data_IF_751453960856
#
_entry.id   IF_751453960856
#
_cell.length_a   1.000
_cell.length_b   1.000
_cell.length_c   1.000
_cell.angle_alpha   90.00
_cell.angle_beta   90.00
_cell.angle_gamma   90.00
#
_symmetry.space_group_name_H-M   'P 1'
#
loop_
_entity.id
_entity.type
_entity.pdbx_description
1 polymer ?
#
# COMPACT_ATOMS: atom_id res chain seq x y z
N UNK A 1 27.72 -2.84 -12.52
CA UNK A 1 26.39 -2.78 -13.79
C UNK A 1 25.53 -1.41 -14.06
N UNK A 2 24.66 -1.08 -14.45
CA UNK A 2 24.13 0.39 -14.99
C UNK A 2 23.39 0.88 -13.36
N UNK A 3 23.47 1.70 -12.85
CA UNK A 3 22.93 2.25 -12.45
C UNK A 3 21.50 2.45 -12.50
N UNK A 4 20.30 1.64 -12.10
CA UNK A 4 19.06 2.01 -12.21
C UNK A 4 18.56 3.28 -12.26
N UNK A 5 18.38 3.83 -13.28
CA UNK A 5 18.13 5.83 -13.65
C UNK A 5 16.40 6.18 -12.36
N UNK A 6 15.99 5.81 -11.25
CA UNK A 6 15.00 6.21 -10.99
C UNK A 6 14.43 7.51 -11.15
N UNK A 7 15.45 8.87 -10.65
CA UNK A 7 15.85 9.86 -11.00
C UNK A 7 14.85 10.68 -12.31
N UNK A 8 15.20 10.45 -13.56
CA UNK A 8 14.80 10.49 -14.58
C UNK A 8 13.11 10.00 -14.88
N UNK A 9 12.97 8.32 -14.41
CA UNK A 9 11.57 7.44 -14.70
C UNK A 9 10.48 8.51 -14.09
N UNK A 10 11.45 8.89 -13.25
CA UNK A 10 10.19 9.47 -12.05
C UNK A 10 9.81 10.33 -12.05
N UNK A 11 11.06 11.72 -12.34
CA UNK A 11 10.73 13.11 -13.00
C UNK A 11 9.71 12.83 -14.37
N UNK A 12 9.52 12.46 -14.96
CA UNK A 12 9.14 11.65 -16.23
C UNK A 12 7.66 11.39 -15.90
N UNK A 13 7.48 10.54 -14.80
CA UNK A 13 6.17 9.77 -14.40
C UNK A 13 5.12 11.13 -13.61
N UNK A 14 5.76 11.89 -12.71
CA UNK A 14 6.01 12.69 -11.87
C UNK A 14 5.03 13.87 -12.81
N UNK A 15 5.44 14.06 -13.79
CA UNK A 15 5.52 15.27 -14.88
C UNK A 15 3.84 14.89 -15.58
N UNK A 16 2.94 13.65 -15.37
CA UNK A 16 1.94 13.16 -16.34
C UNK A 16 0.86 13.44 -14.62
N UNK A 17 1.25 13.83 -13.51
CA UNK A 17 0.45 14.14 -12.62
C UNK A 17 -0.27 15.21 -12.92
N UNK A 18 -1.82 14.93 -12.64
CA UNK A 18 -2.42 16.16 -12.91
C UNK A 18 -2.78 17.40 -11.54
N UNK A 19 -2.46 18.89 -12.49
CA UNK A 19 -2.45 20.29 -11.85
C UNK A 19 -4.00 20.15 -11.31
N UNK A 20 -4.75 19.14 -10.88
CA UNK A 20 -5.95 19.44 -10.44
C UNK A 20 -7.37 19.70 -11.29
N UNK A 21 -7.44 18.73 -11.96
CA UNK A 21 -8.84 18.05 -12.00
C UNK A 21 -9.12 16.70 -12.43
N UNK A 22 -10.38 16.45 -11.48
CA UNK A 22 -11.31 15.31 -11.55
C UNK A 22 -10.93 13.20 -11.83
N UNK A 23 -11.22 12.62 -10.82
CA UNK A 23 -11.29 11.46 -10.85
C UNK A 23 -10.27 9.79 -11.27
N UNK A 24 -10.12 8.92 -10.42
CA UNK A 24 -10.88 8.31 -9.59
C UNK A 24 -10.77 6.71 -9.15
N UNK A 25 -9.98 6.49 -7.99
CA UNK A 25 -10.68 5.04 -7.82
C UNK A 25 -8.74 4.19 -7.65
N UNK A 26 -8.83 3.98 -6.05
CA UNK A 26 -8.04 2.60 -5.43
C UNK A 26 -8.40 1.28 -4.05
N UNK A 27 -7.81 0.30 -3.74
CA UNK A 27 -7.61 -0.97 -4.09
C UNK A 27 -8.56 -1.59 -3.38
N UNK A 28 -8.43 -2.98 -3.07
CA UNK A 28 -6.94 -3.37 -2.19
C UNK A 28 -7.37 -5.23 -2.22
N UNK A 29 -5.58 -5.47 -2.00
CA UNK A 29 -5.71 -7.49 -1.27
C UNK A 29 -4.21 -7.24 -0.84
N UNK A 30 -3.66 -8.70 -0.30
CA UNK A 30 -2.87 -8.62 0.86
C UNK A 30 -2.17 -9.95 0.86
N UNK A 31 -0.81 -10.04 1.77
CA UNK A 31 0.20 -11.26 2.53
C UNK A 31 1.12 -10.53 3.11
N UNK A 32 1.28 -11.04 4.21
CA UNK A 32 0.80 -12.34 4.67
C UNK A 32 1.97 -13.17 5.77
N UNK A 33 1.25 -13.54 7.30
CA UNK A 33 1.62 -14.72 7.99
C UNK A 33 0.52 -15.29 8.79
N UNK A 34 0.65 -15.69 9.87
CA UNK A 34 -0.42 -16.27 10.62
C UNK A 34 -1.35 -15.92 11.72
N UNK A 35 -1.99 -15.23 11.20
CA UNK A 35 -3.34 -14.84 11.02
C UNK A 35 -4.23 -14.66 12.85
N UNK A 36 -5.08 -13.22 12.59
CA UNK A 36 -6.13 -12.79 13.88
C UNK A 36 -6.48 -12.02 13.22
N UNK A 37 -6.09 -10.67 12.46
CA UNK A 37 -7.24 -10.28 11.84
C UNK A 37 -7.20 -10.41 10.05
N UNK A 38 -8.44 -10.79 9.11
CA UNK A 38 -8.47 -11.19 8.11
C UNK A 38 -7.84 -10.29 6.50
N UNK A 39 -7.72 -9.32 7.00
CA UNK A 39 -7.00 -8.44 5.92
C UNK A 39 -8.29 -8.17 5.03
N UNK A 40 -9.31 -8.02 5.60
CA UNK A 40 -10.57 -7.16 5.13
C UNK A 40 -10.77 -6.02 5.80
N UNK A 41 -11.71 -5.31 5.19
CA UNK A 41 -13.11 -4.03 6.30
C UNK A 41 -14.63 -4.76 6.42
N UNK A 42 -15.24 -4.48 6.74
CA UNK A 42 -16.39 -5.15 6.64
C UNK A 42 -17.60 -3.30 6.62
N UNK A 43 -18.10 -3.49 5.72
CA UNK A 43 -19.46 -2.29 5.76
C UNK A 43 -20.87 -2.63 6.38
N UNK A 44 -21.39 -1.92 7.19
CA UNK A 44 -22.74 -2.21 7.03
C UNK A 44 -23.49 -0.95 6.80
N UNK A 45 -24.78 -1.01 5.64
CA UNK A 45 -25.39 -0.42 5.11
C UNK A 45 -26.75 -0.97 5.06
N UNK A 46 -28.13 0.38 5.66
CA UNK A 46 -29.36 0.10 4.96
C UNK A 46 -29.50 0.17 4.02
N UNK A 47 -30.36 -1.05 3.05
CA UNK A 47 -30.50 -1.24 2.34
C UNK A 47 -31.65 -0.06 1.22
N UNK A 48 -32.37 0.40 1.90
CA UNK A 48 -32.96 1.37 1.80
C UNK A 48 -32.78 2.78 1.42
N UNK A 49 -30.83 2.47 1.47
CA UNK A 49 -30.38 4.32 1.32
C UNK A 49 -29.29 3.59 0.33
N UNK A 50 -29.67 2.38 -0.09
CA UNK A 50 -28.93 2.21 -1.17
C UNK A 50 -29.40 1.98 -2.63
N UNK A 51 -29.25 3.29 -3.30
CA UNK A 51 -29.20 3.34 -5.01
C UNK A 51 -29.00 2.31 -5.98
N UNK A 52 -30.29 1.54 -6.85
CA UNK A 52 -30.26 1.20 -8.23
C UNK A 52 -29.55 1.96 -9.56
N UNK A 53 -28.72 1.38 -10.11
CA UNK A 53 -28.24 2.41 -11.35
C UNK A 53 -29.82 2.21 -12.55
N UNK A 54 -30.89 1.45 -12.69
CA UNK A 54 -31.90 1.59 -13.19
C UNK A 54 -33.19 1.96 -12.32
N UNK A 55 -32.60 2.82 -11.28
CA UNK A 55 -34.15 3.08 -10.80
C UNK A 55 -35.09 2.81 -9.67
N UNK A 56 -34.84 1.02 -9.65
CA UNK A 56 -35.65 0.26 -9.29
C UNK A 56 -35.35 0.27 -7.66
N UNK A 57 -36.39 0.06 -6.67
CA UNK A 57 -36.18 0.01 -5.12
C UNK A 57 -35.01 -1.26 -5.28
N UNK A 58 -34.24 -1.29 -4.26
CA UNK A 58 -33.46 -2.64 -3.58
C UNK A 58 -34.10 -2.46 -2.21
N UNK A 59 -33.72 -3.94 -2.32
CA UNK A 59 -34.53 -4.82 -1.24
C UNK A 59 -33.87 -6.12 -0.53
N UNK A 60 -34.24 -6.45 0.60
CA UNK A 60 -33.38 -7.81 1.46
C UNK A 60 -34.10 -9.32 0.48
N UNK A 61 -34.25 -8.63 -0.74
CA UNK A 61 -34.62 -9.87 -1.77
C UNK A 61 -34.13 -9.71 -3.34
N UNK A 62 -32.99 -8.64 -3.20
CA UNK A 62 -31.87 -8.30 -4.05
C UNK A 62 -30.52 -9.24 -4.03
N UNK A 63 -30.10 -9.66 -4.27
CA UNK A 63 -28.62 -10.40 -4.65
C UNK A 63 -27.71 -9.50 -3.90
N UNK A 64 -27.30 -10.66 -2.59
CA UNK A 64 -26.16 -10.06 -1.58
C UNK A 64 -25.18 -9.50 -1.93
N UNK A 65 -24.58 -10.18 -3.40
CA UNK A 65 -23.41 -9.13 -3.82
C UNK A 65 -23.66 -8.26 -4.98
N UNK A 66 -24.72 -8.11 -5.57
CA UNK A 66 -25.49 -6.85 -6.01
C UNK A 66 -25.52 -5.87 -5.44
N UNK A 67 -26.07 -6.12 -3.81
CA UNK A 67 -26.40 -4.80 -3.03
C UNK A 67 -25.12 -4.61 -2.26
N UNK A 68 -24.28 -5.36 -2.30
CA UNK A 68 -22.51 -5.50 -1.67
C UNK A 68 -22.11 -4.29 -2.84
N UNK A 69 -22.77 -4.66 -3.90
CA UNK A 69 -21.92 -3.34 -5.46
C UNK A 69 -22.39 -2.35 -5.28
N UNK A 70 -23.18 -2.40 -4.48
CA UNK A 70 -24.17 -0.55 -4.10
C UNK A 70 -23.31 -0.26 -3.03
N UNK A 71 -23.28 -0.68 -2.02
CA UNK A 71 -22.02 -0.35 -1.15
C UNK A 71 -20.25 -0.12 -1.11
N UNK A 72 -20.07 -0.91 -2.02
CA UNK A 72 -18.62 -0.38 -2.22
C UNK A 72 -18.18 -1.46 -3.92
N UNK A 73 -17.20 -1.04 -4.56
CA UNK A 73 -16.52 -1.47 -5.74
C UNK A 73 -15.14 -2.35 -5.58
N UNK A 74 -15.45 -3.12 -3.94
CA UNK A 74 -14.19 -3.74 -3.99
C UNK A 74 -14.49 -4.84 -4.12
N UNK A 75 -12.98 -6.11 -4.13
CA UNK A 75 -13.47 -7.13 -4.19
C UNK A 75 -14.27 -7.86 -3.07
N UNK A 76 -15.29 -8.33 -3.08
CA UNK A 76 -16.02 -9.49 -1.61
C UNK A 76 -15.67 -10.57 -1.33
N UNK A 77 -15.64 -10.51 -0.16
CA UNK A 77 -15.20 -11.87 0.22
C UNK A 77 -16.14 -12.59 0.87
N UNK A 78 -16.79 -12.34 1.75
CA UNK A 78 -18.57 -12.20 2.17
C UNK A 78 -19.51 -11.35 2.01
N UNK A 79 -20.71 -11.57 1.82
CA UNK A 79 -21.81 -10.90 2.15
C UNK A 79 -23.08 -11.49 3.31
N UNK A 80 -23.68 -10.92 3.89
CA UNK A 80 -24.57 -11.05 4.63
C UNK A 80 -25.80 -10.05 4.67
N UNK A 81 -27.39 -10.39 4.87
CA UNK A 81 -28.08 -9.66 5.24
C UNK A 81 -28.60 -10.28 6.23
N UNK A 82 -29.32 -8.92 7.60
CA UNK A 82 -29.91 -8.70 8.17
C UNK A 82 -31.41 -7.99 8.17
N UNK A 83 -32.31 -9.26 7.82
CA UNK A 83 -33.95 -9.00 7.93
C UNK A 83 -34.78 -8.50 8.78
N UNK A 84 -35.51 -7.40 8.64
CA UNK A 84 -36.54 -6.67 9.89
C UNK A 84 -36.93 -7.95 10.32
N UNK A 85 -37.40 -8.05 11.32
CA UNK A 85 -38.02 -9.43 12.36
C UNK A 85 -39.22 -8.72 13.40
N UNK A 86 -40.14 -9.58 13.81
CA UNK A 86 -41.33 -9.09 14.77
C UNK A 86 -39.68 -9.19 16.47
N UNK A 87 -38.58 -9.89 15.91
CA UNK A 87 -37.69 -9.69 17.57
C UNK A 87 -36.42 -9.06 16.92
N UNK A 88 -36.20 -8.10 15.42
CA UNK A 88 -35.63 -7.43 14.90
C UNK A 88 -36.01 -5.90 14.31
N UNK A 89 -36.69 -5.13 14.94
CA UNK A 89 -37.77 -4.14 14.22
C UNK A 89 -36.75 -3.20 13.42
N UNK A 90 -35.12 -3.06 13.21
CA UNK A 90 -33.98 -2.46 12.65
C UNK A 90 -34.40 -2.75 11.41
N UNK A 91 -34.78 -1.48 10.15
CA UNK A 91 -35.30 -2.10 8.88
C UNK A 91 -33.67 -2.77 8.13
N UNK A 92 -33.88 -3.47 7.27
CA UNK A 92 -33.19 -4.56 6.73
C UNK A 92 -31.47 -3.96 6.32
N UNK A 93 -30.61 -4.37 6.66
CA UNK A 93 -29.25 -3.97 6.51
C UNK A 93 -28.53 -5.22 5.69
N UNK A 94 -27.63 -4.90 4.49
CA UNK A 94 -26.34 -5.78 4.43
C UNK A 94 -25.19 -5.18 4.61
N UNK A 95 -24.54 -6.43 5.03
CA UNK A 95 -22.92 -6.19 6.14
C UNK A 95 -22.38 -6.69 4.78
N UNK A 96 -20.94 -6.28 4.35
CA UNK A 96 -20.14 -6.52 3.41
C UNK A 96 -19.24 -6.43 3.96
N UNK A 97 -17.88 -7.69 2.96
CA UNK A 97 -16.90 -7.58 3.80
C UNK A 97 -15.84 -7.69 2.48
N UNK A 98 -14.89 -6.81 2.12
CA UNK A 98 -13.84 -6.34 1.01
C UNK A 98 -12.85 -7.04 1.50
N UNK A 99 -11.83 -6.78 0.72
CA UNK A 99 -9.86 -6.99 0.95
C UNK A 99 -9.44 -5.70 0.69
N UNK A 100 -8.60 -5.26 1.89
CA UNK A 100 -7.99 -4.42 2.60
C UNK A 100 -6.92 -3.01 2.39
N UNK A 101 -6.61 -2.21 1.81
CA UNK A 101 -5.90 -0.90 2.92
C UNK A 101 -4.83 -0.62 2.10
N UNK A 102 -4.07 -1.44 1.69
CA UNK A 102 -2.23 -1.61 1.22
C UNK A 102 -2.07 -0.61 -0.34
N UNK A 103 -1.25 0.40 0.77
CA UNK A 103 -0.44 1.47 -0.56
C UNK A 103 0.94 1.74 -0.07
N UNK A 104 1.32 0.26 0.15
CA UNK A 104 2.58 0.36 1.51
C UNK A 104 4.34 0.30 0.86
N UNK A 105 5.23 1.23 1.70
CA UNK A 105 6.74 0.83 1.42
C UNK A 105 6.90 -0.44 2.19
N UNK A 106 8.56 -0.38 2.70
CA UNK A 106 9.01 -1.54 2.91
C UNK A 106 8.64 -2.12 4.50
N UNK A 107 7.55 -3.01 4.20
CA UNK A 107 7.06 -4.51 4.95
C UNK A 107 8.07 -5.07 5.90
N UNK A 108 8.24 -4.85 7.15
CA UNK A 108 8.58 -6.07 7.75
C UNK A 108 8.14 -7.25 7.91
N UNK A 109 8.80 -8.45 7.69
CA UNK A 109 8.31 -9.97 7.79
C UNK A 109 8.24 -9.61 9.46
N UNK A 110 7.21 -10.39 9.72
CA UNK A 110 6.88 -9.98 11.15
C UNK A 110 5.66 -9.55 11.66
N UNK A 111 5.47 -8.38 10.84
CA UNK A 111 4.55 -7.21 11.23
C UNK A 111 3.16 -8.33 11.78
N UNK A 112 2.68 -7.82 12.97
CA UNK A 112 1.49 -8.79 13.55
C UNK A 112 -0.05 -7.99 13.60
N UNK A 113 0.08 -6.72 13.26
CA UNK A 113 -1.00 -5.55 13.40
C UNK A 113 -1.30 -5.40 12.03
N UNK A 114 -2.42 -5.13 11.27
CA UNK A 114 -2.81 -5.15 9.89
C UNK A 114 -3.07 -2.99 9.34
N UNK A 115 -3.23 -2.98 10.49
CA UNK A 115 -3.56 -1.22 10.35
C UNK A 115 -5.03 -0.92 10.52
N UNK A 116 -5.72 -1.96 11.01
CA UNK A 116 -7.32 -1.85 11.01
C UNK A 116 -7.46 -0.78 12.20
N UNK A 117 -8.56 0.08 12.15
CA UNK A 117 -9.30 0.95 12.48
C UNK A 117 -10.62 0.89 13.02
N UNK A 118 -11.29 1.16 13.84
CA UNK A 118 -12.81 0.99 14.68
C UNK A 118 -14.15 1.56 13.45
N UNK A 119 -14.76 0.49 13.18
CA UNK A 119 -15.83 0.51 12.40
C UNK A 119 -16.06 2.32 12.39
N UNK A 120 -17.22 2.71 11.52
CA UNK A 120 -17.68 3.69 11.51
C UNK A 120 -16.39 5.02 11.10
N UNK A 121 -15.19 4.95 10.83
CA UNK A 121 -14.10 5.68 10.82
C UNK A 121 -13.89 6.08 9.90
N UNK A 122 -14.24 7.14 9.69
CA UNK A 122 -13.60 8.20 8.06
C UNK A 122 -13.17 7.49 7.21
N UNK A 123 -13.47 7.07 6.01
CA UNK A 123 -12.27 6.40 5.06
C UNK A 123 -11.25 7.11 4.89
N UNK A 124 -10.94 8.05 4.87
CA UNK A 124 -9.68 9.11 4.44
C UNK A 124 -8.66 9.04 5.77
N UNK A 125 -9.25 9.39 7.01
CA UNK A 125 -8.69 9.02 7.87
C UNK A 125 -8.72 7.66 7.97
N UNK A 126 -8.68 6.84 7.61
CA UNK A 126 -8.77 5.23 8.02
C UNK A 126 -7.60 4.97 7.18
N UNK A 127 -7.86 5.88 5.91
CA UNK A 127 -6.42 5.78 4.71
C UNK A 127 -4.95 5.99 5.38
N UNK A 128 -5.09 7.57 5.89
CA UNK A 128 -3.85 7.76 6.70
C UNK A 128 -3.21 7.15 7.35
N UNK A 129 -4.69 6.77 8.65
CA UNK A 129 -3.91 5.69 9.64
C UNK A 129 -3.08 4.83 9.40
N UNK A 130 -3.84 3.82 7.88
CA UNK A 130 -3.25 2.58 7.81
C UNK A 130 -1.66 3.26 7.10
N UNK A 131 -1.57 3.91 6.71
CA UNK A 131 -0.19 4.75 5.90
C UNK A 131 0.47 4.84 7.31
N UNK A 132 0.27 5.49 8.16
CA UNK A 132 1.35 6.15 9.25
C UNK A 132 1.82 4.76 9.96
N UNK A 133 0.78 3.61 9.56
CA UNK A 133 0.91 2.41 10.93
C UNK A 133 2.00 1.92 10.20
N UNK A 134 2.03 1.49 8.98
CA UNK A 134 3.29 0.93 7.78
C UNK A 134 4.14 1.78 7.72
N UNK A 135 4.18 3.27 7.49
CA UNK A 135 5.55 3.85 7.71
C UNK A 135 6.11 3.86 9.10
N UNK A 136 5.31 3.28 10.57
CA UNK A 136 6.17 2.81 11.92
C UNK A 136 6.31 1.66 11.51
N UNK A 137 6.05 1.09 10.95
CA UNK A 137 6.27 -1.00 10.48
C UNK A 137 7.67 -0.69 9.92
N UNK A 138 7.90 0.19 8.77
CA UNK A 138 9.50 0.26 7.97
C UNK A 138 10.09 0.92 8.71
N UNK A 139 9.52 1.49 10.10
CA UNK A 139 11.00 1.96 11.01
C UNK A 139 12.31 0.35 11.60
N UNK A 140 11.47 -0.58 12.17
CA UNK A 140 12.19 -1.82 12.80
C UNK A 140 12.50 -2.55 11.61
N UNK A 141 11.81 -2.43 10.03
CA UNK A 141 12.09 -2.99 9.03
C UNK A 141 13.68 -2.40 8.59
N UNK A 142 13.83 -1.12 8.59
CA UNK A 142 15.45 -0.81 8.10
C UNK A 142 15.90 -0.51 8.95
N UNK A 143 15.79 -0.66 10.74
CA UNK A 143 16.87 -1.09 11.68
C UNK A 143 17.45 -2.58 11.57
N UNK A 144 16.15 -3.47 11.65
CA UNK A 144 16.85 -5.10 10.90
C UNK A 144 18.00 -5.27 9.82
N UNK A 145 17.29 -4.29 8.73
CA UNK A 145 18.29 -4.36 7.42
C UNK A 145 19.59 -3.92 7.79
N UNK A 146 19.82 -2.94 8.57
CA UNK A 146 21.01 -1.89 8.99
C UNK A 146 21.77 -3.52 9.51
N UNK A 147 21.51 -4.06 10.39
CA UNK A 147 22.06 -4.96 11.20
C UNK A 147 22.37 -6.31 10.17
N UNK A 148 21.65 -7.23 9.60
CA UNK A 148 21.75 -7.93 8.52
C UNK A 148 22.42 -7.46 7.95
N UNK A 149 22.42 -6.21 6.74
CA UNK A 149 23.61 -5.91 6.10
C UNK A 149 25.29 -5.49 7.10
N UNK A 150 24.44 -5.34 7.80
CA UNK A 150 26.31 -5.29 9.02
C UNK A 150 27.12 -6.66 8.54
N UNK A 151 26.21 -7.52 9.10
CA UNK A 151 26.05 -8.83 9.60
C UNK A 151 27.38 -9.67 8.30
N UNK A 152 26.41 -9.87 7.36
CA UNK A 152 26.75 -10.15 5.59
C UNK A 152 28.00 -9.16 5.23
N UNK A 153 28.53 -8.32 5.85
CA UNK A 153 29.75 -7.74 5.11
C UNK A 153 29.35 -6.59 4.19
N UNK A 154 27.84 -5.98 4.22
CA UNK A 154 27.90 -4.93 3.17
C UNK A 154 28.87 -3.87 3.25
N UNK A 155 28.80 -2.93 2.40
CA UNK A 155 29.31 -1.75 2.39
C UNK A 155 29.26 -0.67 3.11
N UNK A 156 29.46 -0.12 4.56
CA UNK A 156 29.43 0.84 5.33
C UNK A 156 28.47 1.51 4.55
N UNK A 157 28.52 2.31 3.57
CA UNK A 157 27.56 3.43 3.40
C UNK A 157 26.25 3.12 3.07
N UNK A 158 25.99 1.82 2.75
CA UNK A 158 24.55 1.37 2.88
C UNK A 158 23.66 0.47 4.31
N UNK A 159 24.79 0.01 5.07
CA UNK A 159 24.58 0.14 6.22
C UNK A 159 23.63 1.66 7.00
N UNK A 160 24.70 2.51 7.02
CA UNK A 160 24.95 3.65 7.27
C UNK A 160 23.27 4.49 6.31
N UNK A 161 23.15 4.09 5.49
CA UNK A 161 21.82 4.02 4.47
C UNK A 161 20.68 3.71 5.22
N UNK A 162 20.13 2.31 5.62
CA UNK A 162 19.33 2.13 6.50
C UNK A 162 19.07 2.12 7.80
N UNK A 163 19.82 2.98 8.31
CA UNK A 163 19.92 3.31 9.39
C UNK A 163 19.62 5.82 9.47
N UNK A 164 19.69 5.79 8.26
CA UNK A 164 18.83 6.69 7.91
C UNK A 164 17.32 6.52 7.38
N UNK A 165 17.03 5.84 6.66
CA UNK A 165 15.42 5.69 6.36
C UNK A 165 14.88 4.76 7.98
N UNK A 166 15.23 4.61 8.75
CA UNK A 166 14.73 4.44 9.84
C UNK A 166 14.59 5.73 10.75
N UNK A 167 15.03 6.78 10.35
CA UNK A 167 15.06 8.12 10.78
C UNK A 167 14.06 8.85 10.16
N UNK A 168 14.26 8.31 8.52
CA UNK A 168 13.31 9.31 7.93
C UNK A 168 11.94 8.76 8.16
N UNK A 169 11.50 7.48 8.10
CA UNK A 169 10.52 7.08 8.60
C UNK A 169 9.77 7.52 9.81
N UNK A 170 10.87 7.55 10.80
CA UNK A 170 10.04 7.80 12.17
C UNK A 170 9.13 9.61 11.94
N UNK A 171 10.09 10.20 10.95
CA UNK A 171 8.85 11.57 10.51
C UNK A 171 7.93 11.39 9.46
N UNK A 172 7.80 10.14 8.65
CA UNK A 172 6.40 9.98 8.00
C UNK A 172 5.59 9.24 8.64
N UNK A 173 5.70 8.79 9.34
CA UNK A 173 4.76 8.05 11.04
C UNK A 173 4.26 9.12 11.50
N UNK A 174 4.86 9.88 12.27
CA UNK A 174 4.44 11.08 12.82
C UNK A 174 3.55 12.08 11.81
N UNK A 175 4.11 12.56 10.66
CA UNK A 175 3.41 13.49 9.72
C UNK A 175 1.77 12.97 8.87
N UNK A 176 1.89 11.64 9.28
CA UNK A 176 0.64 10.77 8.30
C UNK A 176 -0.18 10.63 9.52
N UNK A 177 0.53 10.40 10.63
CA UNK A 177 -0.62 10.19 11.83
C UNK A 177 -1.45 11.54 12.08
N UNK A 178 -0.51 12.58 12.00
CA UNK A 178 -1.33 13.95 11.91
C UNK A 178 -2.62 14.02 11.09
N UNK A 179 -2.05 13.55 10.06
CA UNK A 179 -3.31 13.54 8.71
C UNK A 179 -4.41 12.67 9.52
N UNK A 180 -3.95 11.59 9.62
CA UNK A 180 -4.94 10.40 10.14
C UNK A 180 -6.18 11.36 11.48
N UNK A 181 -5.42 11.60 12.62
CA UNK A 181 -5.79 12.16 13.24
C UNK A 181 -6.94 13.63 12.62
N UNK A 182 -6.33 14.07 11.89
CA UNK A 182 -7.20 15.55 11.43
C UNK A 182 -8.54 14.98 11.00
N UNK A 183 -8.70 13.76 10.28
CA UNK A 183 -9.54 12.81 9.79
C UNK A 183 -10.28 12.19 10.18
N UNK A 184 -9.95 12.39 11.72
CA UNK A 184 -10.53 11.64 12.80
C UNK A 184 -10.43 10.06 13.34
N UNK A 185 -9.20 9.74 12.73
CA UNK A 185 -8.42 8.42 12.84
C UNK A 185 -7.18 8.31 13.28
N UNK A 186 -6.91 8.25 14.88
CA UNK A 186 -5.93 8.01 15.32
C UNK A 186 -5.20 6.50 14.60
N UNK A 187 -3.74 6.78 14.51
CA UNK A 187 -3.38 5.16 14.31
C UNK A 187 -3.27 4.32 15.04
N UNK A 188 -3.44 2.92 14.75
CA UNK A 188 -3.70 2.13 15.74
C UNK A 188 -2.13 1.65 16.27
N UNK A 189 -2.54 0.90 17.32
CA UNK A 189 -1.31 0.17 18.20
C UNK A 189 -0.35 -0.91 17.09
N UNK A 190 0.73 -0.36 16.74
CA UNK A 190 1.65 -1.41 16.26
C UNK A 190 2.43 -2.58 16.85
N UNK A 191 2.07 -3.44 16.27
CA UNK A 191 3.15 -5.04 16.62
C UNK A 191 3.51 -5.77 15.81
N UNK A 192 4.93 -5.89 16.25
CA UNK A 192 5.82 -6.27 15.33
C UNK A 192 6.60 -7.34 16.32
N UNK A 193 6.65 -8.50 15.53
CA UNK A 193 7.36 -9.63 16.29
C UNK A 193 8.56 -9.52 16.10
N UNK A 194 9.61 -10.09 17.31
CA UNK A 194 10.89 -10.23 17.42
C UNK A 194 11.84 -10.39 16.19
N UNK A 195 12.60 -10.13 15.43
CA UNK A 195 13.15 -10.53 14.58
C UNK A 195 14.29 -11.35 14.82
N UNK A 196 14.45 -12.39 13.66
CA UNK A 196 15.85 -12.76 13.34
C UNK A 196 16.58 -12.62 12.26
N UNK A 197 17.98 -12.85 12.57
CA UNK A 197 19.04 -12.69 11.73
C UNK A 197 18.91 -13.56 10.03
N UNK A 198 18.72 -13.13 9.34
CA UNK A 198 18.01 -14.24 7.68
C UNK A 198 19.48 -14.28 7.20
N UNK A 199 19.39 -15.38 6.40
CA UNK A 199 20.51 -15.69 4.95
C UNK A 199 20.72 -14.58 4.18
N UNK A 200 21.53 -14.54 3.89
CA UNK A 200 21.88 -13.41 2.68
C UNK A 200 20.82 -13.59 1.39
N UNK A 201 20.10 -14.72 1.18
CA UNK A 201 19.34 -15.10 0.11
C UNK A 201 17.98 -14.40 0.55
N UNK A 202 17.31 -14.64 2.17
CA UNK A 202 16.24 -14.08 2.29
C UNK A 202 16.17 -12.61 2.47
N UNK A 203 17.43 -12.17 2.56
CA UNK A 203 17.32 -10.57 3.16
C UNK A 203 17.57 -10.26 1.41
N UNK A 204 17.92 -10.33 0.19
CA UNK A 204 17.86 -10.43 -0.74
C UNK A 204 16.71 -10.46 -1.49
N UNK A 205 15.61 -11.49 -1.51
CA UNK A 205 14.22 -12.15 -1.44
C UNK A 205 13.12 -11.27 -0.93
N UNK A 206 13.37 -10.54 0.08
CA UNK A 206 12.97 -9.62 1.22
C UNK A 206 13.28 -8.26 -0.04
N UNK A 207 14.16 -7.89 0.26
CA UNK A 207 14.37 -6.72 -0.63
C UNK A 207 13.97 -6.45 -1.97
N UNK A 208 13.83 -7.90 -3.06
CA UNK A 208 13.53 -7.50 -3.85
C UNK A 208 12.06 -7.34 -3.84
N UNK A 209 11.02 -7.97 -3.17
CA UNK A 209 9.83 -7.62 -3.13
C UNK A 209 9.47 -5.99 -2.51
N UNK A 210 10.27 -6.03 -1.76
CA UNK A 210 10.03 -4.76 -0.98
C UNK A 210 10.61 -4.01 -1.03
N UNK A 211 11.68 -3.77 -1.05
CA UNK A 211 12.21 -2.44 -1.80
C UNK A 211 12.37 -2.19 -3.30
N UNK A 212 12.65 -3.36 -4.02
CA UNK A 212 13.19 -2.93 -5.65
C UNK A 212 11.74 -2.70 -5.99
N UNK A 213 10.95 -3.40 -5.67
CA UNK A 213 9.26 -3.15 -6.01
C UNK A 213 8.38 -2.47 -5.06
N UNK A 214 8.23 -2.70 -3.95
CA UNK A 214 6.82 -1.93 -3.17
C UNK A 214 7.39 -0.85 -2.82
N UNK A 215 8.43 -0.47 -2.13
CA UNK A 215 9.33 0.93 -1.86
C UNK A 215 9.24 1.91 -3.07
N UNK A 216 9.70 0.84 -4.45
CA UNK A 216 9.98 1.93 -5.49
C UNK A 216 8.96 2.49 -6.43
N UNK A 217 7.20 1.80 -5.64
CA UNK A 217 6.34 2.33 -5.88
C UNK A 217 5.58 3.25 -4.99
N UNK A 218 5.41 3.10 -4.01
CA UNK A 218 5.34 3.78 -3.03
C UNK A 218 5.85 5.44 -2.94
N UNK A 219 7.29 5.05 -3.26
CA UNK A 219 7.58 6.70 -3.70
C UNK A 219 7.42 7.05 -4.94
N UNK A 220 6.93 6.64 -5.61
CA UNK A 220 6.25 6.71 -6.69
C UNK A 220 4.90 7.66 -6.59
N UNK A 221 3.73 6.97 -5.73
CA UNK A 221 2.13 7.65 -5.38
C UNK A 221 2.99 8.56 -4.05
N UNK A 222 3.59 8.53 -3.31
CA UNK A 222 3.90 10.05 -2.47
C UNK A 222 3.89 11.10 -3.05
N UNK A 223 5.46 10.96 -4.58
CA UNK A 223 5.26 11.83 -4.89
C UNK A 223 4.43 12.52 -6.00
N UNK A 224 3.48 11.45 -6.71
CA UNK A 224 2.05 11.82 -7.31
C UNK A 224 1.22 12.35 -6.38
N UNK A 225 0.88 11.76 -5.22
CA UNK A 225 0.01 12.85 -4.29
C UNK A 225 0.41 14.00 -4.31
N UNK A 226 1.51 14.45 -3.77
CA UNK A 226 2.26 15.40 -3.53
C UNK A 226 1.89 16.45 -4.28
N UNK A 227 1.76 16.36 -5.59
CA UNK A 227 1.37 17.15 -6.91
C UNK A 227 -0.55 16.86 -6.96
N UNK A 228 -0.98 15.79 -7.06
CA UNK A 228 -2.29 15.16 -7.29
C UNK A 228 -2.99 15.93 -6.29
N UNK A 229 -3.20 15.88 -4.96
CA UNK A 229 -4.03 15.98 -3.73
C UNK A 229 -4.89 17.24 -3.90
N UNK A 230 -5.79 16.87 -3.49
CA UNK A 230 -6.75 18.92 -3.50
C UNK A 230 -6.59 18.94 -1.97
N UNK A 231 -6.32 18.30 -1.19
CA UNK A 231 -6.14 18.59 0.80
C UNK A 231 -4.45 19.27 0.29
N UNK A 232 -4.55 20.77 0.77
CA UNK A 232 -3.25 21.22 0.79
C UNK A 232 -2.56 20.33 1.83
N UNK A 233 -3.02 20.20 2.89
CA UNK A 233 -1.54 19.12 4.08
C UNK A 233 -1.21 18.00 3.54
N UNK A 234 -1.92 17.03 2.64
CA UNK A 234 -1.95 16.20 2.00
C UNK A 234 -0.34 16.28 1.25
N UNK A 235 -0.70 17.71 0.16
CA UNK A 235 0.19 18.13 -0.52
C UNK A 235 1.70 18.15 -0.21
N UNK A 236 1.52 19.03 1.21
CA UNK A 236 2.91 19.69 2.23
C UNK A 236 3.48 18.82 2.79
N UNK A 237 3.09 17.55 3.19
CA UNK A 237 3.39 16.41 4.08
C UNK A 237 4.10 15.57 2.59
N UNK A 238 3.67 15.24 2.11
CA UNK A 238 4.15 14.27 0.66
C UNK A 238 5.00 14.98 -0.30
N UNK A 239 4.97 16.59 0.08
CA UNK A 239 6.44 16.81 -0.89
C UNK A 239 7.48 16.82 -0.02
N UNK A 240 7.24 16.75 1.33
CA UNK A 240 8.57 16.44 2.23
C UNK A 240 8.59 14.94 2.48
N UNK A 241 7.87 14.42 2.48
CA UNK A 241 8.44 12.56 2.24
C UNK A 241 8.79 12.03 1.04
N UNK A 242 8.19 12.47 -0.05
CA UNK A 242 8.68 11.98 -1.52
C UNK A 242 10.30 12.28 -2.02
N UNK A 243 11.09 13.09 -1.53
CA UNK A 243 12.04 13.03 -1.50
C UNK A 243 13.07 12.17 -0.86
N UNK A 244 12.62 11.58 -0.08
CA UNK A 244 13.26 10.64 1.14
C UNK A 244 12.71 9.50 0.78
N UNK A 245 11.42 9.06 0.62
CA UNK A 245 11.07 8.16 -0.73
C UNK A 245 11.90 7.32 -1.67
N UNK A 246 12.35 8.56 -2.45
CA UNK A 246 13.15 8.01 -3.79
C UNK A 246 14.54 7.83 -3.58
N UNK A 247 14.73 7.51 -1.89
CA UNK A 247 16.25 7.55 -1.82
C UNK A 247 16.48 6.16 -1.06
N UNK A 248 15.10 5.39 -1.03
CA UNK A 248 14.66 4.30 0.02
C UNK A 248 14.56 3.65 -1.21
N UNK A 249 13.95 3.38 -1.86
CA UNK A 249 14.29 3.17 -3.60
C UNK A 249 15.32 2.79 -3.95
N UNK A 250 16.07 4.19 -4.08
CA UNK A 250 17.67 4.23 -4.08
C UNK A 250 18.50 3.33 -3.62
N UNK A 251 18.38 2.84 -2.17
CA UNK A 251 18.96 2.30 -1.38
C UNK A 251 18.79 1.06 -1.82
N UNK A 252 17.53 0.43 -1.58
CA UNK A 252 16.89 -0.88 -1.98
C UNK A 252 17.13 -1.33 -3.55
N UNK A 253 17.32 -0.86 -4.33
CA UNK A 253 18.35 -1.19 -6.22
C UNK A 253 19.85 -1.09 -5.42
N UNK A 254 20.17 0.04 -4.54
CA UNK A 254 22.13 -0.37 -4.80
C UNK A 254 22.50 -1.85 -3.36
N UNK A 255 21.08 -2.48 -2.43
CA UNK A 255 21.54 -3.33 -1.93
C UNK A 255 21.46 -4.57 -2.55
N UNK A 256 20.31 -4.46 -3.88
CA UNK A 256 20.46 -5.60 -4.63
C UNK A 256 21.52 -5.68 -5.94
N UNK A 257 21.41 -4.58 -6.01
CA UNK A 257 23.10 -4.76 -6.84
C UNK A 257 24.29 -5.36 -5.91
N UNK A 258 24.76 -5.15 -5.05
CA UNK A 258 25.41 -5.71 -3.95
C UNK A 258 25.42 -7.39 -3.62
N UNK A 259 23.87 -7.60 -3.48
CA UNK A 259 23.60 -8.59 -2.78
C UNK A 259 23.88 -9.65 -4.18
N UNK A 260 23.23 -9.40 -4.90
CA UNK A 260 23.32 -9.91 -5.71
C UNK A 260 24.66 -10.24 -6.90
N UNK A 261 26.04 -9.70 -6.60
CA UNK A 261 26.98 -10.22 -6.32
C UNK A 261 27.79 -11.38 -5.67
N UNK A 262 27.53 -11.43 -4.80
CA UNK A 262 27.29 -12.79 -3.70
C UNK A 262 26.94 -13.77 -3.66
N UNK A 263 25.43 -13.16 -4.18
CA UNK A 263 24.46 -15.01 -4.53
C UNK A 263 25.05 -15.86 -5.51
N UNK A 264 24.64 -17.19 -5.27
CA UNK A 264 25.60 -18.28 -6.19
C UNK A 264 23.79 -18.35 -7.43
N UNK A 265 24.21 -18.67 -8.64
CA UNK A 265 23.14 -18.51 -9.81
C UNK A 265 21.60 -18.89 -9.53
N UNK A 266 21.47 -20.21 -8.87
CA UNK A 266 20.62 -20.87 -8.46
C UNK A 266 19.50 -19.86 -7.05
N UNK A 267 20.39 -19.00 -6.49
CA UNK A 267 20.38 -18.24 -5.60
C UNK A 267 19.08 -16.59 -5.92
N UNK A 268 20.53 -16.07 -7.29
CA UNK A 268 20.13 -15.03 -8.10
C UNK A 268 18.86 -15.33 -8.97
N UNK A 269 18.68 -16.53 -9.33
CA UNK A 269 17.35 -16.77 -10.08
C UNK A 269 15.91 -16.98 -9.21
N UNK A 270 16.25 -17.56 -7.99
CA UNK A 270 15.21 -16.75 -6.71
C UNK A 270 14.69 -15.64 -6.77
N UNK A 271 15.95 -15.04 -6.33
CA UNK A 271 15.32 -13.81 -5.87
C UNK A 271 15.22 -12.96 -7.45
N UNK A 272 15.15 -12.86 -8.76
CA UNK A 272 14.43 -12.73 -9.67
C UNK A 272 12.95 -13.15 -9.95
N UNK A 273 12.78 -14.27 -9.41
CA UNK A 273 11.43 -14.95 -9.67
C UNK A 273 10.99 -14.12 -9.03
N UNK A 274 11.02 -14.11 -7.25
CA UNK A 274 10.35 -13.39 -6.36
C UNK A 274 9.92 -12.08 -6.72
N UNK A 275 10.79 -11.28 -7.20
CA UNK A 275 10.35 -9.39 -8.10
C UNK A 275 10.20 -9.87 -9.15
N UNK A 276 9.78 -10.74 -10.50
CA UNK A 276 9.03 -11.01 -11.40
C UNK A 276 7.34 -10.79 -10.99
N UNK A 277 7.18 -11.96 -10.04
CA UNK A 277 5.90 -12.23 -9.10
C UNK A 277 5.76 -11.11 -8.18
N UNK A 278 6.80 -10.00 -7.42
CA UNK A 278 5.88 -9.25 -7.19
C UNK A 278 5.56 -7.86 -7.84
N UNK A 279 6.13 -8.03 -8.99
CA UNK A 279 5.75 -6.72 -10.22
C UNK A 279 3.99 -7.12 -10.57
N UNK A 280 3.80 -8.73 -11.03
CA UNK A 280 2.65 -9.03 -11.22
C UNK A 280 1.53 -9.06 -10.21
N UNK A 281 2.21 -9.56 -9.15
CA UNK A 281 0.80 -8.60 -7.52
C UNK A 281 0.43 -7.34 -7.83
N UNK A 282 1.70 -6.90 -7.49
CA UNK A 282 1.60 -5.18 -7.95
C UNK A 282 0.52 -4.45 -9.16
N UNK A 283 0.98 -5.58 -10.11
CA UNK A 283 0.11 -4.95 -11.26
C UNK A 283 -1.72 -5.25 -11.44
N UNK A 284 -1.63 -6.27 -10.50
CA UNK A 284 -3.33 -6.53 -10.59
C UNK A 284 -3.50 -5.78 -9.24
N UNK A 285 -2.83 -5.79 -8.45
CA UNK A 285 -3.47 -4.67 -7.05
C UNK A 285 -3.94 -3.11 -7.46
N UNK A 286 -2.69 -2.76 -8.62
CA UNK A 286 -3.00 -1.47 -9.39
C UNK A 286 -4.09 -1.52 -10.00
N UNK A 287 -4.68 -2.83 -10.63
CA UNK A 287 -6.14 -2.74 -11.58
C UNK A 287 -7.12 -3.04 -10.69
N UNK A 288 -6.94 -3.54 -9.84
CA UNK A 288 -8.21 -3.56 -9.01
C UNK A 288 -9.02 -2.42 -8.35
N UNK A 289 -8.40 -1.51 -8.53
CA UNK A 289 -8.33 0.20 -7.96
C UNK A 289 -9.44 0.24 -7.34
N UNK A 290 -10.30 0.76 -6.85
CA UNK A 290 -11.40 1.28 -5.98
C UNK A 290 -11.95 1.90 -4.79
N UNK A 291 -11.12 3.90 -4.82
CA UNK A 291 -11.51 4.40 -3.68
C UNK A 291 -12.98 4.91 -4.04
N UNK A 292 -13.70 5.25 -2.95
CA UNK A 292 -14.73 6.50 -3.08
C UNK A 292 -14.19 7.64 -3.76
N UNK A 293 -14.62 8.45 -4.69
CA UNK A 293 -14.31 9.30 -5.55
C UNK A 293 -13.49 10.74 -4.79
N UNK A 294 -14.14 11.46 -3.47
CA UNK A 294 -14.14 12.00 -2.44
C UNK A 294 -12.22 11.69 -2.16
N UNK A 295 -12.25 10.49 -1.70
CA UNK A 295 -11.21 9.70 -1.08
C UNK A 295 -9.88 10.21 -1.50
N UNK A 296 -10.39 9.60 -2.88
CA UNK A 296 -8.87 9.71 -4.14
C UNK A 296 -8.79 11.23 -3.97
N UNK A 297 -9.58 12.16 -4.12
CA UNK A 297 -9.14 13.49 -4.71
C UNK A 297 -8.46 13.98 -3.64
N UNK A 298 -8.88 13.93 -2.41
CA UNK A 298 -8.03 14.15 -1.07
C UNK A 298 -7.03 13.84 -0.61
N UNK A 299 -6.72 12.57 -0.80
CA UNK A 299 -5.34 11.81 -1.32
C UNK A 299 -4.29 11.86 -1.97
N UNK A 300 -5.01 12.25 -3.09
CA UNK A 300 -4.32 12.60 -4.34
C UNK A 300 -4.07 11.64 -5.11
N UNK A 301 -4.35 10.38 -4.64
CA UNK A 301 -4.33 8.82 -5.36
C UNK A 301 -4.66 8.84 -6.81
N UNK A 302 -3.97 8.07 -7.70
CA UNK A 302 -4.37 8.09 -9.26
C UNK A 302 -5.84 7.06 -9.35
N UNK A 303 -6.34 7.23 -10.15
CA UNK A 303 -7.43 6.18 -10.39
C UNK A 303 -6.59 4.65 -10.75
N UNK A 304 -7.68 3.29 -10.85
CA UNK A 304 -6.90 2.49 -10.97
C UNK A 304 -6.20 1.87 -12.39
N UNK A 305 -6.83 2.78 -13.92
CA UNK A 305 -5.92 2.75 -15.09
C UNK A 305 -4.71 3.63 -14.66
N UNK A 306 -4.96 4.74 -14.13
CA UNK A 306 -3.36 5.27 -13.80
C UNK A 306 -2.68 4.51 -13.52
N UNK A 307 -2.31 3.89 -11.84
CA UNK A 307 -2.06 3.18 -11.29
C UNK A 307 -1.15 2.17 -11.51
N UNK A 308 -1.93 1.37 -12.56
CA UNK A 308 -1.95 0.44 -13.53
C UNK A 308 -0.80 0.58 -14.49
N UNK A 309 -0.80 1.77 -15.09
CA UNK A 309 -0.14 2.68 -16.21
C UNK A 309 1.07 2.77 -15.21
N UNK A 310 1.40 3.67 -14.48
CA UNK A 310 2.29 3.87 -13.80
C UNK A 310 3.10 2.71 -13.15
N UNK A 311 2.60 1.26 -12.78
CA UNK A 311 3.06 -0.15 -12.51
C UNK A 311 4.12 -0.69 -14.02
N UNK A 312 2.95 -0.61 -14.44
CA UNK A 312 3.54 -1.29 -15.86
C UNK A 312 4.63 0.08 -17.12
N UNK A 313 4.71 1.13 -16.36
CA UNK A 313 5.81 1.96 -17.19
C UNK A 313 7.01 1.61 -16.27
N UNK A 314 6.67 1.67 -14.55
CA UNK A 314 8.09 1.31 -13.39
C UNK A 314 8.57 -0.09 -13.98
N UNK A 315 8.06 -1.13 -14.53
CA UNK A 315 8.35 -2.34 -14.40
C UNK A 315 8.65 -2.30 -15.91
N UNK A 316 8.47 -1.79 -16.88
CA UNK A 316 9.11 -1.54 -18.38
C UNK A 316 10.57 -1.30 -18.53
N UNK A 317 10.75 -0.49 -17.23
CA UNK A 317 12.08 0.53 -17.14
C UNK A 317 12.92 0.17 -16.70
N UNK A 318 12.58 -0.56 -15.43
CA UNK A 318 13.19 -1.24 -14.46
C UNK A 318 13.41 -2.48 -14.28
N UNK A 319 12.24 -3.78 -15.08
CA UNK A 319 12.68 -5.00 -15.08
C UNK A 319 12.34 -5.53 -16.63
N UNK A 320 12.56 -5.30 -17.33
CA UNK A 320 12.10 -5.53 -19.29
C UNK A 320 12.02 -7.02 -18.76
N UNK A 321 10.27 -6.99 -19.38
CA UNK A 321 9.69 -8.61 -19.72
C UNK A 321 9.08 -9.51 -17.93
N UNK A 322 9.06 -8.10 -16.90
CA UNK A 322 8.31 -8.96 -15.85
C UNK A 322 6.81 -9.06 -16.13
N UNK A 323 6.53 -8.07 -16.67
CA UNK A 323 4.86 -8.30 -17.65
C UNK A 323 4.71 -8.72 -18.46
N UNK A 324 5.40 -9.66 -19.26
CA UNK A 324 4.85 -10.29 -20.33
C UNK A 324 4.95 -11.57 -20.59
#
# INVERSE_FOLDING_TARGET
MSRVRLRPVFKRLWLLAPVATLGGGCFFFTGGCEWGGDGTFELTSFISELFSVDGGALTADTPCEELCQRVSSGTLRSCSIQRTSETSPEPDKVTCVFDSVNCDGRRPEGLCSDGAVVQGTPVLGALFAKIAHMEAASVPAFERLADELAEHGAPEHLVRAARRSAKDEVRHADAMESLARRHGAPMPELKVAPFQARSLEALAIENAVEGCVRETFGALLAGWQARSAEDAQVRESLSTIAPDELRHAELSWAIDAWAMEQLSPEARERVEAARREAWRELEQDAASSHLPNEVARHSGLPSAEVARGLVRELASELMPGALA
#
